data_IF_956244823103
#
_entry.id   IF_956244823103
#
_cell.length_a   1.000
_cell.length_b   1.000
_cell.length_c   1.000
_cell.angle_alpha   90.00
_cell.angle_beta   90.00
_cell.angle_gamma   90.00
#
_symmetry.space_group_name_H-M   'P 1'
#
loop_
_entity.id
_entity.type
_entity.pdbx_description
1 polymer ?
#
# COMPACT_ATOMS: atom_id res chain seq x y z
N UNK A 1 -17.68 -50.97 59.63
CA UNK A 1 -17.02 -50.18 58.52
C UNK A 1 -16.26 -49.56 59.62
N UNK A 2 -14.63 -50.17 59.43
CA UNK A 2 -13.77 -50.14 60.28
C UNK A 2 -12.40 -50.49 59.34
N UNK A 3 -12.63 -50.79 58.42
CA UNK A 3 -11.53 -51.92 57.36
C UNK A 3 -11.25 -50.38 55.83
N UNK A 4 -12.13 -49.74 55.35
CA UNK A 4 -11.77 -48.61 54.97
C UNK A 4 -11.20 -47.19 55.27
N UNK A 5 -10.79 -47.57 56.71
CA UNK A 5 -9.97 -46.28 56.90
C UNK A 5 -8.14 -46.76 57.13
N UNK A 6 -8.10 -47.95 57.12
CA UNK A 6 -6.76 -48.20 57.34
C UNK A 6 -6.40 -48.32 55.63
N UNK A 7 -6.65 -48.61 54.54
CA UNK A 7 -6.12 -48.44 53.17
C UNK A 7 -6.31 -47.11 52.85
N UNK A 8 -7.14 -45.87 53.62
CA UNK A 8 -6.98 -44.46 53.41
C UNK A 8 -5.71 -43.95 53.41
N UNK A 9 -5.00 -44.05 55.23
CA UNK A 9 -3.85 -44.04 55.66
C UNK A 9 -2.20 -44.50 54.94
N UNK A 10 -2.87 -45.92 54.63
CA UNK A 10 -1.37 -46.31 53.89
C UNK A 10 -1.60 -45.77 52.45
N UNK A 11 -2.58 -45.53 51.48
CA UNK A 11 -1.89 -45.03 50.62
C UNK A 11 -1.56 -43.40 50.61
N UNK A 12 -2.41 -42.67 51.63
CA UNK A 12 -1.01 -41.30 51.79
C UNK A 12 0.28 -41.11 52.36
N UNK A 13 0.50 -42.22 52.91
CA UNK A 13 2.02 -42.70 52.89
C UNK A 13 3.12 -42.84 51.67
N UNK A 14 2.40 -43.65 51.10
CA UNK A 14 3.62 -43.98 49.70
C UNK A 14 4.08 -42.83 48.46
N UNK A 15 2.66 -41.54 48.68
CA UNK A 15 3.23 -40.11 47.96
C UNK A 15 3.87 -39.53 48.64
N UNK A 16 4.71 -39.71 49.74
CA UNK A 16 5.86 -39.08 50.07
C UNK A 16 6.74 -39.23 49.75
N UNK A 17 7.33 -39.89 48.91
CA UNK A 17 8.96 -40.40 48.47
C UNK A 17 9.30 -40.76 46.83
N UNK A 18 8.84 -39.50 46.78
CA UNK A 18 9.45 -39.02 45.23
C UNK A 18 10.64 -37.62 45.62
N UNK A 19 11.51 -38.06 45.80
CA UNK A 19 12.46 -36.73 46.32
C UNK A 19 12.73 -36.34 45.04
N UNK A 20 12.33 -35.14 44.58
CA UNK A 20 12.76 -34.44 43.36
C UNK A 20 14.32 -34.17 42.80
N UNK A 21 15.32 -34.99 41.96
CA UNK A 21 16.61 -35.02 42.02
C UNK A 21 16.63 -33.48 41.41
N UNK A 22 17.68 -32.75 42.25
CA UNK A 22 17.84 -31.34 41.32
C UNK A 22 18.42 -31.57 39.34
N UNK A 23 18.05 -31.00 38.89
CA UNK A 23 18.60 -31.20 37.85
C UNK A 23 19.44 -29.82 37.89
N UNK A 24 21.30 -29.95 37.12
CA UNK A 24 22.20 -29.76 37.72
C UNK A 24 21.83 -27.83 36.71
N UNK A 25 22.95 -27.22 37.43
CA UNK A 25 22.90 -25.37 36.86
C UNK A 25 23.05 -24.95 35.86
N UNK A 26 23.56 -25.88 34.93
CA UNK A 26 24.38 -25.53 33.84
C UNK A 26 23.95 -25.94 32.26
N UNK A 27 22.28 -26.68 32.42
CA UNK A 27 21.46 -26.56 31.11
C UNK A 27 20.75 -25.18 31.13
N UNK A 28 20.95 -24.33 31.63
CA UNK A 28 20.10 -23.48 31.72
C UNK A 28 20.73 -21.88 31.12
N UNK A 29 22.12 -21.95 30.93
CA UNK A 29 22.56 -20.95 29.95
C UNK A 29 23.11 -20.87 28.58
N UNK A 30 22.76 -21.70 28.08
CA UNK A 30 23.06 -22.18 26.37
C UNK A 30 21.62 -22.08 25.59
N UNK A 31 20.33 -22.10 26.03
CA UNK A 31 19.21 -21.66 25.41
C UNK A 31 19.06 -20.38 25.08
N UNK A 32 19.17 -19.19 25.78
CA UNK A 32 19.11 -17.99 26.13
C UNK A 32 19.71 -16.80 25.27
N UNK A 33 20.97 -17.59 24.39
CA UNK A 33 21.79 -17.34 23.12
C UNK A 33 20.91 -17.19 22.37
N UNK A 34 20.47 -18.47 22.37
CA UNK A 34 19.84 -18.63 20.93
C UNK A 34 18.68 -18.06 20.63
N UNK A 35 17.76 -17.57 21.37
CA UNK A 35 16.35 -16.95 21.11
C UNK A 35 16.92 -15.68 20.78
N UNK A 36 17.65 -15.11 21.35
CA UNK A 36 18.12 -13.39 21.38
C UNK A 36 18.40 -13.35 19.78
N UNK A 37 19.74 -14.18 19.16
CA UNK A 37 19.62 -14.08 17.52
C UNK A 37 18.59 -13.86 16.85
N UNK A 38 17.51 -15.14 16.97
CA UNK A 38 16.74 -15.00 15.75
C UNK A 38 15.44 -13.92 16.30
N UNK A 39 15.64 -12.76 16.92
CA UNK A 39 14.56 -11.91 16.72
C UNK A 39 15.25 -10.56 16.21
N UNK A 40 16.98 -10.54 16.88
CA UNK A 40 17.30 -9.30 16.39
C UNK A 40 17.99 -9.51 15.17
N UNK A 41 18.19 -10.23 14.37
CA UNK A 41 18.40 -10.50 13.02
C UNK A 41 17.15 -9.47 11.97
N UNK A 42 16.27 -9.85 12.12
CA UNK A 42 14.97 -9.24 11.03
C UNK A 42 14.96 -7.86 11.09
N UNK A 43 15.39 -7.46 12.81
CA UNK A 43 14.87 -5.84 12.96
C UNK A 43 15.97 -5.06 12.90
N UNK A 44 17.48 -5.39 12.50
CA UNK A 44 18.51 -5.25 11.92
C UNK A 44 18.72 -4.94 10.33
N UNK A 45 17.97 -6.21 9.98
CA UNK A 45 17.62 -6.27 8.19
C UNK A 45 16.65 -4.79 7.58
N UNK A 46 15.41 -4.69 8.95
CA UNK A 46 14.41 -3.39 8.08
C UNK A 46 15.19 -2.22 8.14
N UNK A 47 15.90 -1.64 8.63
CA UNK A 47 16.85 -0.80 8.25
C UNK A 47 17.32 0.29 7.70
N UNK A 48 17.31 -0.45 5.80
CA UNK A 48 18.29 -0.25 5.28
C UNK A 48 17.35 0.32 3.57
N UNK A 49 15.98 0.08 4.20
CA UNK A 49 15.18 1.25 3.37
C UNK A 49 15.09 2.39 3.57
N UNK A 50 15.46 3.75 3.15
CA UNK A 50 14.52 4.97 3.74
C UNK A 50 13.36 4.35 2.39
N UNK A 51 12.44 4.25 3.55
CA UNK A 51 11.04 4.49 3.10
C UNK A 51 10.90 6.17 2.74
N UNK A 52 11.33 6.29 1.82
CA UNK A 52 11.14 8.04 1.52
C UNK A 52 9.45 7.84 1.62
N UNK A 53 8.64 8.21 2.13
CA UNK A 53 7.69 8.92 2.67
C UNK A 53 7.61 10.60 2.59
N UNK A 54 7.89 10.82 1.26
CA UNK A 54 7.65 12.37 0.93
C UNK A 54 6.69 13.03 1.40
N UNK A 55 6.81 13.44 2.49
CA UNK A 55 5.49 14.11 2.99
C UNK A 55 6.02 15.25 2.68
N UNK A 56 5.19 15.88 1.84
CA UNK A 56 5.25 17.51 1.37
C UNK A 56 5.92 18.21 2.28
N UNK A 57 6.88 18.42 2.63
CA UNK A 57 6.98 19.60 3.61
C UNK A 57 6.24 20.95 3.06
N UNK A 58 5.13 21.30 3.96
CA UNK A 58 4.02 22.58 2.82
C UNK A 58 5.02 23.62 1.97
N UNK A 59 4.25 23.25 0.92
CA UNK A 59 4.00 24.02 -0.15
C UNK A 59 2.95 24.10 -0.17
N UNK A 60 2.37 25.36 -0.12
CA UNK A 60 1.21 25.71 -0.28
C UNK A 60 0.96 25.03 -1.89
N UNK A 61 1.00 23.40 -2.09
CA UNK A 61 0.52 23.22 -3.35
C UNK A 61 -1.08 23.31 -3.65
N UNK A 62 -1.67 24.32 -4.52
CA UNK A 62 -2.86 24.42 -4.94
C UNK A 62 -3.20 23.11 -5.55
N UNK A 63 -4.48 23.03 -5.71
CA UNK A 63 -5.20 21.26 -6.37
C UNK A 63 -4.14 21.29 -7.59
N UNK A 64 -3.29 21.94 -8.26
CA UNK A 64 -2.74 21.60 -9.66
C UNK A 64 -0.85 20.95 -9.17
N UNK A 65 -1.05 19.88 -9.33
CA UNK A 65 0.14 18.83 -9.27
C UNK A 65 0.42 17.97 -10.53
N UNK A 66 2.03 18.33 -11.03
CA UNK A 66 2.66 17.51 -12.10
C UNK A 66 2.53 15.94 -11.89
N UNK A 67 2.55 15.32 -10.29
CA UNK A 67 2.73 14.11 -10.06
C UNK A 67 1.32 13.58 -10.63
N UNK A 68 0.06 13.70 -10.64
CA UNK A 68 -0.97 13.28 -10.77
C UNK A 68 -0.78 13.04 -12.84
N UNK A 69 0.30 13.51 -13.56
CA UNK A 69 0.65 12.98 -14.60
C UNK A 69 1.58 11.89 -14.37
N UNK A 70 2.26 12.36 -13.70
CA UNK A 70 4.06 11.39 -13.55
C UNK A 70 3.62 10.01 -13.59
N UNK A 71 2.63 9.37 -12.84
CA UNK A 71 1.96 8.56 -13.02
C UNK A 71 1.52 7.40 -13.45
N UNK A 72 1.16 8.53 -14.56
CA UNK A 72 0.16 7.59 -15.64
C UNK A 72 0.84 6.90 -16.79
N UNK A 73 0.26 6.01 -17.07
CA UNK A 73 0.44 5.30 -18.48
C UNK A 73 1.45 5.79 -19.53
N UNK A 74 2.13 5.27 -20.24
CA UNK A 74 3.43 6.15 -21.38
C UNK A 74 2.76 6.89 -22.40
N UNK A 75 1.52 6.23 -22.92
CA UNK A 75 0.39 6.45 -23.72
C UNK A 75 -0.30 7.54 -23.40
N UNK A 76 -0.46 7.82 -21.83
CA UNK A 76 -1.27 8.95 -21.26
C UNK A 76 -0.64 10.07 -21.57
N UNK A 77 0.36 10.05 -20.88
CA UNK A 77 1.65 10.87 -20.51
C UNK A 77 1.56 11.47 -22.08
N UNK A 78 2.45 10.54 -23.33
CA UNK A 78 2.56 11.41 -24.52
C UNK A 78 0.86 12.11 -24.90
N UNK A 79 0.15 11.71 -24.62
CA UNK A 79 -1.06 12.52 -25.43
C UNK A 79 -1.72 13.60 -24.48
N UNK A 80 -1.28 14.10 -23.03
CA UNK A 80 -1.14 15.54 -22.74
C UNK A 80 -0.09 16.11 -23.13
N UNK A 81 1.15 15.68 -23.60
CA UNK A 81 2.28 15.94 -23.66
C UNK A 81 1.68 16.54 -25.66
N UNK A 82 0.83 16.12 -26.37
CA UNK A 82 0.55 16.77 -27.21
C UNK A 82 -0.45 17.77 -27.29
N UNK A 83 -0.90 17.26 -26.05
CA UNK A 83 -1.98 18.54 -25.52
C UNK A 83 -1.38 20.20 -25.09
N UNK A 84 -0.14 19.78 -24.26
CA UNK A 84 0.51 20.58 -23.50
C UNK A 84 1.43 21.11 -24.33
N UNK A 85 1.97 22.19 -24.56
CA UNK A 85 2.92 22.86 -25.33
C UNK A 85 3.66 23.17 -24.49
N UNK A 86 4.27 22.91 -23.69
CA UNK A 86 5.12 23.11 -22.31
C UNK A 86 4.23 22.25 -20.72
N UNK A 87 4.82 22.68 -19.46
CA UNK A 87 4.43 22.63 -18.70
C UNK A 87 3.11 21.88 -18.34
N UNK A 88 2.64 20.82 -17.57
CA UNK A 88 1.13 20.58 -17.47
C UNK A 88 1.26 19.96 -16.11
N UNK A 89 -0.01 20.52 -15.29
CA UNK A 89 -0.06 19.90 -13.56
C UNK A 89 -1.69 19.84 -13.84
N UNK A 90 -1.95 18.96 -13.25
CA UNK A 90 -3.79 18.32 -12.87
C UNK A 90 -3.91 18.53 -11.28
N UNK A 91 -5.75 18.44 -11.80
CA UNK A 91 -5.97 17.65 -9.87
C UNK A 91 -6.20 16.28 -9.93
N UNK A 92 -6.40 16.26 -8.28
CA UNK A 92 -6.08 14.65 -8.10
C UNK A 92 -7.48 13.87 -8.79
N UNK A 93 -8.57 14.48 -9.22
CA UNK A 93 -9.35 13.62 -9.96
C UNK A 93 -9.41 14.31 -11.76
N UNK A 94 -7.78 14.49 -12.32
CA UNK A 94 -8.06 14.27 -13.36
C UNK A 94 -7.80 12.88 -14.29
N UNK A 95 -7.87 11.89 -13.46
CA UNK A 95 -7.53 10.52 -13.97
C UNK A 95 -8.02 9.14 -12.71
N UNK A 96 -8.51 9.01 -13.64
CA UNK A 96 -9.84 7.70 -12.77
C UNK A 96 -9.06 6.37 -13.60
N UNK A 97 -8.61 5.21 -13.03
CA UNK A 97 -8.74 3.75 -13.46
C UNK A 97 -10.03 3.18 -13.36
N UNK A 98 -10.72 2.30 -14.07
CA UNK A 98 -11.71 1.28 -13.73
C UNK A 98 -10.84 -0.18 -13.94
N UNK A 99 -10.58 -0.82 -12.53
CA UNK A 99 -9.69 -2.23 -12.98
C UNK A 99 -10.95 -3.39 -14.07
N UNK A 100 -12.74 -3.00 -13.61
CA UNK A 100 -13.40 -4.14 -14.61
C UNK A 100 -13.34 -3.81 -16.07
N UNK A 101 -12.79 -2.57 -16.86
CA UNK A 101 -13.00 -2.18 -17.74
C UNK A 101 -11.87 -1.87 -18.39
N UNK A 102 -10.96 -2.26 -17.08
CA UNK A 102 -9.13 -1.79 -17.77
C UNK A 102 -9.04 -0.38 -18.29
N UNK A 103 -9.72 0.21 -18.17
CA UNK A 103 -9.86 1.60 -18.91
C UNK A 103 -9.18 3.10 -17.85
N UNK A 104 -8.60 3.75 -18.34
CA UNK A 104 -8.32 5.00 -17.41
C UNK A 104 -9.39 6.04 -18.20
N UNK A 105 -9.93 6.58 -17.69
CA UNK A 105 -11.23 8.00 -17.85
C UNK A 105 -10.01 9.43 -17.48
N UNK A 106 -9.69 10.10 -18.66
CA UNK A 106 -8.82 11.30 -18.48
C UNK A 106 -10.29 12.63 -18.39
N UNK A 107 -10.33 13.37 -17.54
CA UNK A 107 -11.04 14.86 -17.60
C UNK A 107 -10.25 15.78 -17.76
N UNK A 108 -10.27 16.12 -19.32
CA UNK A 108 -9.39 18.00 -19.63
C UNK A 108 -10.08 18.74 -18.61
N UNK A 109 -10.90 18.59 -17.83
CA UNK A 109 -11.15 20.24 -17.11
C UNK A 109 -10.54 20.38 -16.48
N UNK A 110 -10.01 19.59 -15.66
CA UNK A 110 -8.98 19.39 -14.56
C UNK A 110 -6.93 19.29 -14.69
N UNK A 111 -7.29 19.56 -15.93
CA UNK A 111 -5.54 19.88 -17.13
C UNK A 111 -5.31 20.99 -16.68
N UNK A 112 -4.10 21.69 -16.59
CA UNK A 112 -4.09 22.89 -16.65
C UNK A 112 -2.54 23.09 -17.47
N UNK A 113 -2.24 23.45 -18.61
CA UNK A 113 -1.46 24.07 -19.56
C UNK A 113 -1.46 24.50 -20.27
N UNK A 114 -0.33 24.82 -21.53
CA UNK A 114 -1.03 26.06 -22.56
C UNK A 114 -1.75 25.03 -23.49
N UNK A 115 -2.58 25.40 -24.18
CA UNK A 115 -3.18 24.56 -25.39
C UNK A 115 -4.83 23.88 -24.84
N UNK A 116 -5.08 23.94 -23.49
CA UNK A 116 -5.80 23.17 -22.89
C UNK A 116 -7.21 24.02 -23.17
N UNK A 117 -7.50 25.41 -24.24
CA UNK A 117 -8.44 25.91 -24.12
C UNK A 117 -9.15 25.64 -25.49
N UNK A 118 -8.37 24.92 -26.20
CA UNK A 118 -8.95 23.88 -27.60
C UNK A 118 -9.78 22.72 -27.14
N UNK A 119 -9.20 22.10 -26.10
CA UNK A 119 -10.23 20.98 -25.97
C UNK A 119 -11.47 21.37 -25.14
N UNK A 120 -12.19 22.96 -25.49
CA UNK A 120 -13.71 23.40 -24.35
C UNK A 120 -14.51 23.97 -25.81
N UNK A 121 -15.83 23.24 -25.53
CA UNK A 121 -17.02 24.10 -26.54
C UNK A 121 -18.28 24.74 -25.55
N UNK A 122 -18.34 25.84 -25.53
CA UNK A 122 -18.54 26.40 -24.61
C UNK A 122 -18.52 25.80 -23.11
N UNK A 123 -19.93 25.39 -22.77
CA UNK A 123 -19.42 24.64 -20.89
C UNK A 123 -19.13 23.12 -21.12
N UNK A 124 -18.85 22.84 -22.49
CA UNK A 124 -18.40 21.32 -22.56
C UNK A 124 -17.16 21.09 -22.36
N UNK A 125 -16.71 19.85 -21.59
CA UNK A 125 -15.21 19.89 -21.59
C UNK A 125 -15.38 18.16 -22.58
N UNK A 126 -13.43 18.23 -23.30
CA UNK A 126 -13.93 16.82 -23.59
C UNK A 126 -12.43 16.07 -22.73
N UNK A 127 -13.56 14.59 -22.90
CA UNK A 127 -13.38 13.52 -21.49
C UNK A 127 -13.18 12.53 -22.54
N UNK A 128 -11.85 11.55 -22.34
CA UNK A 128 -10.89 10.66 -23.14
C UNK A 128 -10.76 9.54 -22.74
N UNK A 129 -11.08 8.66 -22.93
CA UNK A 129 -10.70 7.24 -22.58
C UNK A 129 -9.64 6.43 -23.21
N UNK A 130 -8.98 5.77 -22.39
CA UNK A 130 -7.70 5.18 -22.25
C UNK A 130 -8.04 3.56 -22.49
N UNK A 131 -8.51 2.10 -23.07
CA UNK A 131 -8.33 1.10 -23.15
C UNK A 131 -7.44 0.52 -23.04
N UNK A 132 -6.98 -0.48 -22.39
CA UNK A 132 -6.05 -1.44 -22.32
C UNK A 132 -6.08 -2.61 -23.52
N UNK A 133 -4.63 -2.69 -24.18
CA UNK A 133 -4.98 -3.71 -25.29
C UNK A 133 -3.45 -4.29 -25.13
N UNK A 134 -3.70 -5.81 -24.49
CA UNK A 134 -2.22 -6.36 -24.25
C UNK A 134 -1.04 -5.70 -23.28
N UNK A 135 -0.03 -5.47 -23.66
CA UNK A 135 0.49 -4.46 -22.40
C UNK A 135 0.54 -3.28 -22.40
N UNK A 136 -0.24 -2.26 -23.82
CA UNK A 136 -0.59 -0.64 -23.97
C UNK A 136 -1.72 -0.64 -23.72
N UNK A 137 -1.77 1.10 -23.26
CA UNK A 137 -3.17 1.90 -23.42
C UNK A 137 -3.40 2.02 -25.18
N UNK A 138 -4.86 2.34 -25.23
CA UNK A 138 -5.11 2.82 -27.13
C UNK A 138 -5.86 3.65 -26.40
N UNK A 139 -6.50 4.83 -27.18
CA UNK A 139 -7.71 5.52 -27.31
C UNK A 139 -8.77 5.06 -27.58
N UNK A 140 -9.68 4.63 -26.92
CA UNK A 140 -10.76 4.14 -26.64
C UNK A 140 -12.36 5.39 -27.01
N UNK A 141 -12.05 5.97 -26.52
CA UNK A 141 -13.36 7.22 -26.89
C UNK A 141 -12.72 8.25 -26.63
N UNK A 142 -13.56 9.51 -27.23
CA UNK A 142 -13.28 10.89 -26.94
C UNK A 142 -14.70 11.45 -27.05
N UNK A 143 -14.87 12.54 -25.94
CA UNK A 143 -16.65 13.24 -26.16
C UNK A 143 -16.63 14.10 -25.64
N UNK A 144 -16.95 15.49 -26.01
CA UNK A 144 -17.89 16.56 -25.30
C UNK A 144 -18.68 15.86 -24.43
N UNK A 145 -18.87 16.33 -23.36
CA UNK A 145 -19.47 16.54 -22.07
C UNK A 145 -19.59 17.99 -21.55
N UNK A 146 -20.52 18.10 -20.54
CA UNK A 146 -20.74 19.56 -19.31
C UNK A 146 -19.63 19.15 -18.51
N UNK A 147 -18.73 20.49 -18.77
CA UNK A 147 -18.00 21.01 -17.48
C UNK A 147 -18.61 20.68 -16.19
N UNK A 148 -17.88 20.50 -14.95
CA UNK A 148 -17.98 20.24 -13.29
C UNK A 148 -18.42 18.98 -13.08
N UNK A 149 -18.05 17.81 -13.38
CA UNK A 149 -18.38 16.77 -12.83
C UNK A 149 -17.93 17.50 -10.89
#
# INVERSE_FOLDING_TARGET
MAAFHALYIAWRTALNSVKPTRPTRQAKRRRVKVRVLLVALPILLSNALPAVSKSSIGHNDGPWNSDHIDGLPPEVRQYIAGICKGPASAQHDFATYSPREKRWRINLEYLRCNGIGAFRRGNQCLDVDFVEQGSRFHLGAQQYRDCGF
#
